data_IF_108468907836
#
_entry.id   IF_108468907836
#
_cell.length_a   1.000
_cell.length_b   1.000
_cell.length_c   1.000
_cell.angle_alpha   90.00
_cell.angle_beta   90.00
_cell.angle_gamma   90.00
#
_symmetry.space_group_name_H-M   'P 1'
#
loop_
_entity.id
_entity.type
_entity.pdbx_description
1 polymer ?
#
# COMPACT_ATOMS: atom_id res chain seq x y z
N UNK A 1 15.31 22.68 -2.36
CA UNK A 1 14.80 22.11 -3.77
C UNK A 1 15.50 21.36 -4.49
N UNK A 2 15.24 20.18 -5.35
CA UNK A 2 16.38 19.54 -6.21
C UNK A 2 16.33 19.67 -7.54
N UNK A 3 16.73 20.69 -8.35
CA UNK A 3 16.70 21.47 -9.46
C UNK A 3 16.67 20.36 -10.88
N UNK A 4 17.28 19.20 -10.14
CA UNK A 4 17.85 18.12 -11.44
C UNK A 4 16.44 17.70 -11.44
N UNK A 5 15.90 17.42 -10.44
CA UNK A 5 14.12 16.44 -10.71
C UNK A 5 13.27 17.08 -11.24
N UNK A 6 13.16 18.57 -11.53
CA UNK A 6 12.39 19.70 -11.82
C UNK A 6 12.84 19.61 -13.50
N UNK A 7 14.04 19.67 -13.79
CA UNK A 7 14.69 20.30 -14.96
C UNK A 7 14.26 18.43 -16.37
N UNK A 8 14.38 17.75 -15.17
CA UNK A 8 14.19 16.50 -15.73
C UNK A 8 12.56 16.18 -16.20
N UNK A 9 11.82 16.28 -15.64
CA UNK A 9 10.35 16.29 -15.48
C UNK A 9 9.99 17.45 -16.81
N UNK A 10 10.71 18.58 -16.44
CA UNK A 10 10.09 19.31 -17.71
C UNK A 10 10.69 18.78 -19.28
N UNK A 11 11.83 18.11 -18.98
CA UNK A 11 12.55 18.08 -20.22
C UNK A 11 11.61 16.63 -21.06
N UNK A 12 11.03 15.80 -20.57
CA UNK A 12 10.24 14.72 -20.79
C UNK A 12 8.91 14.90 -20.79
N UNK A 13 8.26 15.89 -20.17
CA UNK A 13 6.47 16.43 -20.28
C UNK A 13 5.97 15.57 -18.88
N UNK A 14 6.48 15.12 -17.87
CA UNK A 14 6.12 13.84 -17.13
C UNK A 14 7.30 12.49 -17.02
N UNK A 15 6.51 11.61 -17.06
CA UNK A 15 7.52 9.89 -17.11
C UNK A 15 7.00 9.34 -17.79
N UNK A 16 5.68 9.30 -18.29
CA UNK A 16 5.29 8.04 -19.25
C UNK A 16 4.53 8.31 -21.35
N UNK A 17 4.75 7.73 -21.50
CA UNK A 17 4.20 7.70 -23.05
C UNK A 17 3.23 6.65 -23.38
N UNK A 18 2.46 6.76 -24.25
CA UNK A 18 1.38 5.79 -24.56
C UNK A 18 1.88 5.29 -25.80
N UNK A 19 2.54 4.04 -26.41
CA UNK A 19 2.91 3.59 -27.66
C UNK A 19 2.40 2.52 -27.94
N UNK A 20 1.85 3.04 -29.57
CA UNK A 20 1.36 1.32 -29.70
C UNK A 20 1.52 -0.13 -29.81
N UNK A 21 1.50 -1.07 -29.29
CA UNK A 21 1.88 -2.52 -29.33
C UNK A 21 2.43 -3.04 -30.98
N UNK A 22 1.49 -2.69 -31.68
CA UNK A 22 1.87 -3.43 -32.94
C UNK A 22 3.07 -2.50 -34.17
N UNK A 23 3.30 -2.06 -32.78
CA UNK A 23 4.23 -0.70 -34.33
C UNK A 23 3.94 0.36 -35.39
N UNK A 24 4.36 0.39 -36.32
CA UNK A 24 3.73 1.44 -37.47
C UNK A 24 2.74 0.75 -37.77
N UNK A 25 1.81 1.75 -37.83
CA UNK A 25 0.44 1.11 -38.64
C UNK A 25 0.16 1.37 -40.23
N UNK A 26 0.05 0.12 -40.61
CA UNK A 26 0.04 0.04 -42.51
C UNK A 26 -1.32 -0.07 -42.77
N UNK A 27 -1.85 0.55 -43.93
CA UNK A 27 -3.16 0.53 -44.45
C UNK A 27 -3.82 -0.32 -44.78
N UNK A 28 -3.04 -1.32 -44.69
CA UNK A 28 -3.78 -3.23 -44.54
C UNK A 28 -4.28 -3.43 -43.38
N UNK A 29 -3.68 -3.07 -42.32
CA UNK A 29 -3.89 -3.26 -40.96
C UNK A 29 -5.30 -2.23 -40.71
N UNK A 30 -5.45 -1.02 -41.06
CA UNK A 30 -6.43 -0.61 -40.70
C UNK A 30 -7.85 -1.25 -40.63
N UNK A 31 -8.45 -1.75 -41.17
CA UNK A 31 -9.94 -2.76 -41.82
C UNK A 31 -9.42 -3.55 -39.85
N UNK A 32 -8.32 -4.03 -39.56
CA UNK A 32 -8.77 -5.23 -38.14
C UNK A 32 -8.65 -4.57 -37.46
N UNK A 33 -7.97 -3.43 -37.35
CA UNK A 33 -7.62 -2.90 -35.92
C UNK A 33 -8.91 -1.18 -35.63
N UNK A 34 -9.01 -1.58 -36.63
CA UNK A 34 -10.68 -0.12 -36.38
C UNK A 34 -11.90 -0.77 -37.25
N UNK A 35 -12.34 -0.05 -37.86
CA UNK A 35 -13.33 -0.58 -38.66
C UNK A 35 -13.24 -0.68 -40.37
N UNK A 36 -14.36 -1.92 -40.67
CA UNK A 36 -15.09 -2.58 -39.58
C UNK A 36 -14.58 -4.13 -38.76
N UNK A 37 -12.90 -4.16 -39.26
CA UNK A 37 -13.07 -5.69 -38.62
C UNK A 37 -12.84 -5.58 -36.57
N UNK A 38 -12.84 -4.29 -35.93
CA UNK A 38 -12.96 -4.19 -34.60
C UNK A 38 -14.39 -4.70 -33.99
N UNK A 39 -15.54 -4.39 -34.40
CA UNK A 39 -16.98 -5.19 -34.11
C UNK A 39 -16.56 -6.19 -34.15
N UNK A 40 -16.14 -7.21 -34.93
CA UNK A 40 -15.92 -8.66 -34.64
C UNK A 40 -15.38 -9.06 -33.01
N UNK A 41 -14.43 -8.67 -32.90
CA UNK A 41 -13.35 -8.51 -31.76
C UNK A 41 -14.62 -7.98 -30.19
N UNK A 42 -15.38 -6.99 -30.69
CA UNK A 42 -16.34 -6.48 -29.51
C UNK A 42 -17.54 -7.61 -29.27
N UNK A 43 -18.52 -7.63 -30.07
CA UNK A 43 -18.79 -9.33 -30.14
C UNK A 43 -18.68 -10.57 -29.82
N UNK A 44 -17.38 -10.69 -29.59
CA UNK A 44 -16.88 -11.75 -29.29
C UNK A 44 -16.49 -11.67 -27.76
N UNK A 45 -16.24 -10.43 -27.39
CA UNK A 45 -16.39 -9.85 -26.11
C UNK A 45 -17.79 -9.93 -25.16
N UNK A 46 -18.55 -9.46 -26.38
CA UNK A 46 -19.80 -9.24 -25.78
C UNK A 46 -20.66 -10.73 -25.04
N UNK A 47 -20.29 -11.89 -26.01
CA UNK A 47 -20.59 -13.42 -25.92
C UNK A 47 -19.76 -14.13 -24.48
N UNK A 48 -18.48 -13.56 -24.50
CA UNK A 48 -17.39 -14.21 -24.03
C UNK A 48 -17.17 -13.42 -23.09
N UNK A 49 -16.78 -12.47 -21.74
CA UNK A 49 -16.16 -11.17 -20.99
C UNK A 49 -15.04 -11.73 -20.98
N UNK A 50 -14.39 -12.94 -20.60
CA UNK A 50 -13.26 -13.13 -20.15
C UNK A 50 -12.32 -12.79 -21.99
N UNK A 51 -13.01 -12.81 -23.12
CA UNK A 51 -11.87 -12.23 -23.65
C UNK A 51 -11.21 -10.90 -23.97
N UNK A 52 -11.89 -10.12 -23.09
CA UNK A 52 -11.43 -9.02 -22.47
C UNK A 52 -9.64 -9.02 -22.52
N UNK A 53 -9.18 -10.27 -21.31
CA UNK A 53 -8.32 -10.16 -20.73
C UNK A 53 -7.19 -10.56 -21.78
N UNK A 54 -7.26 -11.06 -22.56
CA UNK A 54 -6.60 -11.46 -24.06
C UNK A 54 -6.85 -10.82 -25.44
N UNK A 55 -8.18 -10.37 -25.59
CA UNK A 55 -7.71 -9.45 -27.04
C UNK A 55 -7.65 -8.09 -26.56
N UNK A 56 -7.50 -7.32 -25.46
CA UNK A 56 -7.52 -6.05 -25.22
C UNK A 56 -5.98 -6.04 -24.10
N UNK A 57 -6.15 -4.43 -23.75
CA UNK A 57 -5.44 -4.03 -23.60
C UNK A 57 -5.12 -4.83 -21.42
N UNK A 58 -6.36 -5.03 -20.97
CA UNK A 58 -6.86 -5.23 -19.52
C UNK A 58 -5.90 -6.36 -18.76
N UNK A 59 -5.75 -7.17 -19.48
CA UNK A 59 -5.11 -8.43 -19.13
C UNK A 59 -2.98 -8.07 -18.72
N UNK A 60 -2.85 -7.38 -19.10
CA UNK A 60 -1.23 -6.23 -18.96
C UNK A 60 -1.69 -5.30 -17.95
N UNK A 61 -2.73 -4.22 -17.88
CA UNK A 61 -2.70 -2.85 -17.70
C UNK A 61 -3.43 -2.72 -16.01
N UNK A 62 -2.11 -2.20 -14.68
CA UNK A 62 -2.85 -2.07 -13.74
C UNK A 62 -3.04 -0.63 -13.20
N UNK A 63 -4.56 -0.17 -12.91
CA UNK A 63 -4.31 1.01 -12.54
C UNK A 63 -3.63 1.65 -11.48
N UNK A 64 -3.34 2.90 -10.89
CA UNK A 64 -2.13 3.35 -9.94
C UNK A 64 -3.07 4.50 -9.78
N UNK A 65 -4.16 4.28 -8.71
CA UNK A 65 -5.00 5.00 -7.83
C UNK A 65 -4.61 5.66 -6.91
N UNK A 66 -4.78 7.08 -6.94
CA UNK A 66 -4.38 7.75 -5.59
C UNK A 66 -5.59 9.26 -5.60
N UNK A 67 -5.99 9.79 -4.25
CA UNK A 67 -6.51 11.03 -4.46
C UNK A 67 -5.30 12.39 -4.05
N UNK A 68 -4.10 11.91 -3.86
CA UNK A 68 -2.93 12.58 -3.37
C UNK A 68 -3.30 13.29 -2.22
N UNK A 69 -4.02 12.80 -1.00
CA UNK A 69 -4.42 12.93 0.30
C UNK A 69 -2.58 12.66 1.28
N UNK A 70 -2.15 12.09 1.17
CA UNK A 70 -0.64 10.99 2.00
C UNK A 70 0.25 11.26 1.00
N UNK A 71 0.52 12.06 0.03
CA UNK A 71 2.21 12.05 -0.88
C UNK A 71 3.56 11.97 -0.09
N UNK A 72 3.79 10.63 0.16
CA UNK A 72 5.51 10.50 0.58
C UNK A 72 5.09 10.98 1.75
N UNK A 73 6.38 11.73 2.99
CA UNK A 73 6.34 12.81 3.69
C UNK A 73 5.55 13.87 4.05
N UNK A 74 4.77 13.98 2.34
CA UNK A 74 4.39 15.73 2.29
C UNK A 74 3.18 15.77 3.00
N UNK A 75 2.44 14.67 2.80
CA UNK A 75 1.13 15.03 3.48
C UNK A 75 -0.18 15.15 2.36
N UNK A 76 -0.97 15.98 2.31
CA UNK A 76 -2.61 16.17 1.84
C UNK A 76 -2.01 17.60 0.76
N UNK A 77 -1.46 17.28 -0.23
CA UNK A 77 -0.77 18.54 -1.38
C UNK A 77 -1.89 18.04 -2.58
N UNK A 78 -2.90 17.52 -2.50
CA UNK A 78 -3.56 17.25 -3.73
C UNK A 78 -3.38 16.41 -4.88
N UNK A 79 -4.47 16.10 -5.71
CA UNK A 79 -4.30 14.90 -6.83
C UNK A 79 -3.30 15.78 -7.70
N UNK A 80 -2.95 16.68 -8.25
CA UNK A 80 -2.34 17.50 -9.33
C UNK A 80 -0.58 17.00 -8.66
N UNK A 81 -0.59 17.25 -7.50
CA UNK A 81 0.81 17.69 -6.93
C UNK A 81 1.26 16.00 -6.32
N UNK A 82 0.09 14.86 -6.42
CA UNK A 82 0.60 13.81 -6.55
C UNK A 82 0.69 13.15 -7.86
N UNK A 83 0.61 13.37 -8.54
CA UNK A 83 0.17 13.28 -9.94
C UNK A 83 1.65 12.55 -10.96
N UNK A 84 3.07 13.19 -10.42
CA UNK A 84 4.29 13.34 -10.41
C UNK A 84 5.02 11.81 -9.48
N UNK A 85 4.60 11.26 -8.71
CA UNK A 85 4.65 9.98 -7.50
C UNK A 85 4.14 8.70 -8.40
N UNK A 86 2.51 9.15 -8.64
CA UNK A 86 1.51 7.94 -9.70
C UNK A 86 2.35 7.61 -10.80
N UNK A 87 2.75 8.94 -11.71
CA UNK A 87 3.71 8.09 -12.82
C UNK A 87 4.73 7.56 -12.46
N UNK A 88 5.45 7.99 -11.42
CA UNK A 88 6.90 6.81 -11.22
C UNK A 88 6.60 5.62 -10.49
N UNK A 89 5.77 5.47 -10.11
CA UNK A 89 5.08 4.10 -9.63
C UNK A 89 5.11 3.41 -10.69
N UNK A 90 3.96 4.16 -11.58
CA UNK A 90 3.65 2.98 -13.02
C UNK A 90 5.33 3.36 -13.56
N UNK A 91 5.86 3.78 -13.98
CA UNK A 91 7.46 3.64 -14.25
C UNK A 91 7.92 2.62 -13.62
N UNK A 92 8.07 2.33 -12.40
CA UNK A 92 8.88 1.56 -11.50
C UNK A 92 7.64 -0.02 -11.96
N UNK A 93 6.93 0.14 -12.24
CA UNK A 93 5.89 -1.59 -12.40
C UNK A 93 6.27 -1.88 -13.81
N UNK A 94 7.00 -0.95 -14.62
CA UNK A 94 6.72 -1.24 -15.92
C UNK A 94 8.39 -1.89 -15.98
N UNK A 95 9.22 -1.09 -15.55
CA UNK A 95 10.92 -1.44 -15.41
C UNK A 95 11.21 -2.73 -14.69
N UNK A 96 10.53 -3.00 -13.63
CA UNK A 96 10.98 -3.83 -12.72
C UNK A 96 9.76 -5.25 -12.74
N UNK A 97 8.77 -4.88 -13.02
CA UNK A 97 7.79 -5.80 -13.17
C UNK A 97 7.29 -6.15 -14.22
N UNK A 98 7.78 -5.50 -15.51
CA UNK A 98 7.23 -5.67 -16.88
C UNK A 98 5.37 -5.11 -17.06
N UNK A 99 4.76 -4.64 -15.80
CA UNK A 99 3.48 -4.39 -15.96
C UNK A 99 2.97 -3.25 -16.41
N UNK A 100 2.41 -3.49 -17.65
CA UNK A 100 1.49 -1.76 -17.91
C UNK A 100 0.62 -0.96 -17.22
N UNK A 101 0.91 -0.29 -16.51
CA UNK A 101 0.53 1.10 -15.73
C UNK A 101 0.08 2.10 -16.37
N UNK A 102 -0.87 2.85 -15.53
CA UNK A 102 -1.58 4.26 -15.83
C UNK A 102 -1.53 4.56 -14.45
N UNK A 103 -1.70 6.50 -14.21
CA UNK A 103 -1.95 7.02 -12.81
C UNK A 103 -3.32 7.28 -13.13
N UNK A 104 -4.19 7.36 -12.01
CA UNK A 104 -5.29 7.43 -12.32
C UNK A 104 -5.39 9.25 -10.46
N UNK A 105 -5.63 9.92 -10.92
CA UNK A 105 -5.23 10.58 -9.82
C UNK A 105 -6.78 11.36 -9.13
N UNK A 106 -7.63 11.52 -8.67
CA UNK A 106 -8.58 11.56 -8.69
C UNK A 106 -9.08 13.28 -7.64
N UNK A 107 -9.91 13.80 -7.98
CA UNK A 107 -9.50 15.41 -7.29
C UNK A 107 -10.83 15.07 -6.71
N UNK A 108 -11.33 14.09 -5.62
CA UNK A 108 -12.42 13.50 -4.24
C UNK A 108 -11.07 13.07 -3.66
N UNK A 109 -11.64 13.33 -1.87
CA UNK A 109 -11.34 12.56 -1.16
C UNK A 109 -12.36 12.20 -0.16
N UNK A 110 -13.53 11.77 -0.97
CA UNK A 110 -14.45 11.40 -0.37
C UNK A 110 -14.27 9.70 -0.60
N UNK A 111 -14.54 8.60 0.37
CA UNK A 111 -14.43 7.35 -0.15
C UNK A 111 -15.04 6.68 -0.88
N UNK A 112 -16.55 7.41 -0.56
CA UNK A 112 -17.13 6.46 -1.69
C UNK A 112 -17.48 6.41 -2.67
N UNK A 113 -16.89 8.10 -3.10
CA UNK A 113 -16.82 8.92 -4.51
C UNK A 113 -15.63 7.93 -4.82
N UNK A 114 -14.38 7.46 -4.52
CA UNK A 114 -13.26 6.77 -4.84
C UNK A 114 -13.29 5.31 -4.81
N UNK A 115 -14.42 4.79 -4.14
CA UNK A 115 -15.15 3.34 -4.40
C UNK A 115 -15.57 3.22 -5.62
N UNK A 116 -16.61 4.42 -6.30
CA UNK A 116 -17.47 3.92 -6.97
C UNK A 116 -16.88 4.65 -8.25
N UNK A 117 -16.11 5.33 -8.52
CA UNK A 117 -15.10 5.39 -9.48
C UNK A 117 -14.36 4.20 -9.94
N UNK A 118 -13.72 3.62 -9.03
CA UNK A 118 -12.78 2.17 -8.77
C UNK A 118 -13.57 0.95 -9.80
N UNK A 119 -14.95 1.49 -9.35
CA UNK A 119 -15.73 0.07 -9.80
C UNK A 119 -16.42 0.50 -11.08
N UNK A 120 -16.01 1.81 -11.21
CA UNK A 120 -16.48 2.23 -12.48
C UNK A 120 -15.49 2.13 -13.94
N UNK A 121 -14.15 2.23 -13.45
CA UNK A 121 -13.09 2.35 -14.16
C UNK A 121 -12.46 0.62 -14.70
N UNK A 122 -13.10 -0.32 -13.62
CA UNK A 122 -12.23 -1.80 -12.98
C UNK A 122 -12.51 -2.61 -14.69
N UNK A 123 -13.37 -2.27 -15.03
CA UNK A 123 -13.44 -3.05 -16.63
C UNK A 123 -12.42 -3.01 -17.55
N UNK A 124 -11.25 -1.60 -17.17
CA UNK A 124 -10.32 -1.39 -18.22
C UNK A 124 -8.72 -2.20 -17.68
N UNK A 125 -9.08 -2.77 -16.26
CA UNK A 125 -7.90 -3.18 -15.49
C UNK A 125 -7.71 -4.51 -15.96
N UNK A 126 -6.44 -5.15 -15.41
CA UNK A 126 -6.27 -6.40 -14.39
C UNK A 126 -6.52 -6.44 -13.02
N UNK A 127 -5.84 -5.05 -12.22
CA UNK A 127 -5.54 -4.92 -11.52
C UNK A 127 -5.61 -3.13 -11.31
N UNK A 128 -6.07 -2.95 -9.43
CA UNK A 128 -5.83 -1.59 -9.35
C UNK A 128 -4.75 -1.84 -8.35
N UNK A 129 -3.75 -0.55 -8.06
CA UNK A 129 -2.90 -0.33 -7.38
C UNK A 129 -3.51 0.72 -6.68
N UNK A 130 -3.97 1.37 -5.31
CA UNK A 130 -3.91 1.74 -3.76
C UNK A 130 -3.11 2.31 -4.08
N UNK A 131 -3.16 3.70 -3.73
CA UNK A 131 -1.60 4.83 -3.45
C UNK A 131 -1.68 6.16 -2.69
N UNK A 132 -1.17 5.92 -1.76
CA UNK A 132 -0.93 7.65 -0.92
C UNK A 132 -2.96 8.07 -0.78
N UNK A 133 -3.28 7.37 -0.35
CA UNK A 133 -4.84 7.78 -0.02
C UNK A 133 -4.46 7.56 1.98
N UNK A 134 -5.13 8.54 2.53
CA UNK A 134 -5.01 9.06 4.06
C UNK A 134 -5.88 8.06 5.12
N UNK A 135 -5.46 7.69 5.64
CA UNK A 135 -5.74 6.95 6.76
C UNK A 135 -6.65 7.95 7.81
N UNK A 136 -7.71 7.15 8.04
CA UNK A 136 -8.28 5.94 7.87
C UNK A 136 -9.17 5.44 6.41
N UNK A 137 -9.85 6.62 5.65
CA UNK A 137 -10.39 6.52 4.50
C UNK A 137 -9.69 5.04 3.65
N UNK A 138 -8.41 5.04 3.33
CA UNK A 138 -7.33 4.28 2.66
C UNK A 138 -8.25 2.68 3.32
N UNK A 139 -8.47 2.51 4.14
CA UNK A 139 -9.14 1.21 4.98
C UNK A 139 -10.17 0.99 4.20
N UNK A 140 -11.19 1.81 4.30
CA UNK A 140 -12.50 2.00 4.00
C UNK A 140 -12.75 1.56 2.26
N UNK A 141 -11.83 2.30 1.69
CA UNK A 141 -11.35 2.03 0.73
C UNK A 141 -11.26 0.45 0.03
N UNK A 142 -10.27 0.19 0.71
CA UNK A 142 -9.50 -1.26 0.19
C UNK A 142 -10.55 -2.26 0.65
N UNK A 143 -11.23 -2.41 1.38
CA UNK A 143 -12.07 -3.08 1.99
C UNK A 143 -13.52 -3.37 1.00
N UNK A 144 -13.79 -2.30 0.56
CA UNK A 144 -14.98 -2.14 -0.07
C UNK A 144 -14.72 -2.55 -1.39
N UNK A 145 -13.31 -2.29 -2.10
CA UNK A 145 -12.97 -3.00 -3.42
C UNK A 145 -12.40 -4.16 -3.52
N UNK A 146 -12.26 -5.05 -2.15
CA UNK A 146 -11.82 -6.73 -2.43
C UNK A 146 -12.66 -7.46 -3.28
N UNK A 147 -14.02 -7.44 -3.53
CA UNK A 147 -14.70 -8.31 -3.88
C UNK A 147 -15.30 -7.58 -5.46
N UNK A 148 -14.54 -6.91 -6.28
CA UNK A 148 -14.55 -6.23 -7.70
C UNK A 148 -14.04 -7.42 -8.70
N UNK A 149 -13.78 -8.18 -8.41
CA UNK A 149 -13.81 -8.91 -9.81
C UNK A 149 -12.34 -8.97 -10.33
N UNK A 150 -11.71 -8.44 -9.65
CA UNK A 150 -10.12 -8.24 -9.94
C UNK A 150 -9.58 -7.79 -8.58
N UNK A 151 -7.93 -8.14 -8.66
CA UNK A 151 -7.18 -8.07 -7.51
C UNK A 151 -6.84 -6.47 -7.08
N UNK A 152 -7.02 -5.88 -5.88
CA UNK A 152 -6.91 -4.34 -5.27
C UNK A 152 -6.03 -4.65 -4.49
N UNK A 153 -4.80 -3.54 -4.26
CA UNK A 153 -3.62 -4.06 -3.51
C UNK A 153 -3.24 -2.46 -3.26
N UNK A 154 -3.46 -2.11 -1.83
CA UNK A 154 -2.95 -0.60 -1.18
C UNK A 154 -1.62 -1.17 -1.17
N UNK A 155 -0.29 -0.21 -2.09
CA UNK A 155 1.42 -0.26 -1.41
C UNK A 155 1.93 0.30 -0.14
N UNK A 156 1.14 1.40 0.03
CA UNK A 156 1.73 1.98 1.42
C UNK A 156 1.21 1.08 2.56
N UNK A 157 0.33 0.19 2.04
CA UNK A 157 -0.41 -1.06 3.73
C UNK A 157 0.31 -2.31 3.46
N UNK A 158 0.44 -2.67 2.01
CA UNK A 158 0.78 -4.41 2.20
C UNK A 158 2.13 -4.35 1.74
N UNK A 159 2.70 -3.62 0.85
CA UNK A 159 3.69 -3.11 -0.17
C UNK A 159 4.89 -3.08 1.01
N UNK A 160 4.54 -1.81 2.21
CA UNK A 160 5.04 -1.63 3.30
C UNK A 160 5.38 -2.76 4.09
N UNK A 161 4.45 -3.53 4.63
CA UNK A 161 4.47 -4.73 5.31
C UNK A 161 5.17 -6.27 5.33
N UNK A 162 5.22 -6.24 3.62
CA UNK A 162 5.62 -7.35 2.83
C UNK A 162 7.27 -7.14 2.93
N UNK A 163 7.70 -6.53 2.61
CA UNK A 163 9.09 -5.71 3.09
C UNK A 163 9.80 -5.57 4.31
N UNK A 164 8.87 -4.77 4.91
CA UNK A 164 9.17 -4.96 6.26
C UNK A 164 9.42 -6.38 7.20
N UNK A 165 8.46 -7.00 6.98
CA UNK A 165 8.80 -8.57 7.38
C UNK A 165 9.67 -9.32 6.83
N UNK A 166 10.12 -9.30 5.87
CA UNK A 166 11.31 -9.88 4.83
C UNK A 166 12.60 -9.55 6.06
N UNK A 167 12.39 -7.70 5.61
CA UNK A 167 13.87 -7.27 6.71
C UNK A 167 13.74 -8.37 7.48
N UNK A 168 12.89 -8.13 8.60
CA UNK A 168 12.86 -8.05 9.86
C UNK A 168 13.21 -9.87 9.76
N UNK A 169 12.69 -11.40 9.32
CA UNK A 169 13.48 -12.47 8.82
C UNK A 169 14.44 -12.39 8.94
N UNK A 170 15.24 -11.72 8.39
CA UNK A 170 16.29 -11.81 8.01
C UNK A 170 17.37 -10.88 9.02
N UNK A 171 17.11 -9.59 9.79
CA UNK A 171 17.97 -8.94 10.67
C UNK A 171 17.92 -10.02 12.15
N UNK A 172 16.63 -10.80 12.80
CA UNK A 172 16.46 -11.46 13.24
C UNK A 172 17.75 -12.88 13.39
N UNK A 173 17.91 -13.27 12.15
CA UNK A 173 18.86 -14.28 12.04
C UNK A 173 20.34 -13.60 12.15
N UNK A 174 20.27 -12.41 12.03
CA UNK A 174 21.75 -11.78 12.12
C UNK A 174 22.06 -11.51 13.40
N UNK A 175 21.03 -11.30 14.27
CA UNK A 175 21.06 -10.85 15.57
C UNK A 175 21.14 -12.20 16.49
N UNK A 176 20.98 -13.71 15.92
CA UNK A 176 20.61 -14.72 16.58
C UNK A 176 19.44 -14.89 17.51
N UNK A 177 18.01 -13.72 17.38
CA UNK A 177 16.87 -14.00 17.86
C UNK A 177 15.84 -14.89 17.23
N UNK A 178 15.03 -15.79 17.86
CA UNK A 178 13.82 -16.72 17.25
C UNK A 178 12.46 -15.44 16.50
N UNK A 179 11.99 -15.96 15.57
CA UNK A 179 11.44 -14.60 14.86
C UNK A 179 9.69 -14.55 15.88
N UNK A 180 9.67 -15.79 16.64
CA UNK A 180 8.50 -15.61 17.16
C UNK A 180 8.42 -15.41 18.75
N UNK A 181 10.25 -14.91 19.18
CA UNK A 181 10.31 -14.64 20.12
C UNK A 181 9.86 -12.98 20.67
N UNK A 182 10.21 -12.44 19.14
CA UNK A 182 10.55 -10.74 19.33
C UNK A 182 8.88 -10.19 19.61
N UNK A 183 9.73 -9.00 20.45
CA UNK A 183 8.81 -8.01 20.81
C UNK A 183 8.61 -6.84 20.12
N UNK A 184 8.01 -6.22 19.40
CA UNK A 184 8.13 -5.75 18.55
C UNK A 184 7.29 -4.18 18.65
N UNK A 185 8.38 -3.17 18.93
CA UNK A 185 7.30 -1.60 18.55
C UNK A 185 7.71 -0.80 17.79
N UNK A 186 5.97 -0.28 17.16
CA UNK A 186 5.93 -0.01 15.73
C UNK A 186 5.71 1.86 16.05
N UNK A 187 6.23 2.84 15.64
CA UNK A 187 6.13 4.31 15.66
C UNK A 187 5.40 4.67 14.91
N UNK A 188 4.03 5.03 14.76
CA UNK A 188 2.61 4.90 13.61
C UNK A 188 2.01 4.09 13.86
N UNK A 189 0.61 4.66 13.73
CA UNK A 189 -0.52 4.09 13.81
C UNK A 189 -1.35 4.22 12.43
N UNK A 190 -0.98 4.42 11.38
CA UNK A 190 -1.31 5.07 10.18
C UNK A 190 -1.47 3.77 9.37
N UNK A 191 -1.52 3.85 8.22
CA UNK A 191 -1.73 2.39 6.75
C UNK A 191 -0.90 1.70 7.13
N UNK A 192 0.44 2.20 6.78
CA UNK A 192 1.71 1.20 6.91
C UNK A 192 1.97 0.48 8.34
N UNK A 193 1.80 1.60 9.57
CA UNK A 193 1.98 0.69 11.06
C UNK A 193 0.86 0.14 11.16
N UNK A 194 -0.52 0.19 10.84
CA UNK A 194 -1.20 -0.67 11.49
C UNK A 194 -1.21 -2.18 10.18
N UNK A 195 -1.19 -2.32 9.08
CA UNK A 195 -0.48 -3.28 8.26
C UNK A 195 0.77 -4.34 8.56
N UNK A 196 1.72 -2.89 8.57
CA UNK A 196 2.94 -3.93 9.43
C UNK A 196 2.86 -4.77 10.49
N UNK A 197 1.84 -4.24 11.43
CA UNK A 197 1.32 -5.35 12.58
C UNK A 197 0.68 -6.35 12.46
N UNK A 198 -0.28 -5.98 11.52
CA UNK A 198 -1.64 -6.98 11.54
C UNK A 198 -0.41 -8.55 10.47
N UNK A 199 0.09 -7.99 9.81
CA UNK A 199 1.04 -8.91 9.25
C UNK A 199 2.27 -9.67 10.49
N UNK A 200 3.02 -9.09 11.21
CA UNK A 200 4.18 -9.46 12.15
C UNK A 200 2.96 -10.38 13.01
N UNK A 201 1.67 -10.11 13.17
CA UNK A 201 0.83 -10.80 14.16
C UNK A 201 0.40 -12.01 13.16
N UNK A 202 0.92 -12.02 12.32
CA UNK A 202 -0.14 -13.35 11.43
C UNK A 202 -1.87 -13.10 11.15
N UNK A 203 -2.31 -11.48 11.09
CA UNK A 203 -3.79 -11.42 11.57
C UNK A 203 -4.03 -11.25 10.13
N UNK A 204 -5.45 -11.68 9.80
CA UNK A 204 -6.38 -11.13 8.42
C UNK A 204 -7.62 -10.57 9.28
N UNK A 205 -7.79 -8.94 9.04
CA UNK A 205 -8.39 -8.12 9.72
C UNK A 205 -9.52 -7.55 8.35
N UNK A 206 -11.04 -7.34 8.43
CA UNK A 206 -11.74 -6.93 7.85
C UNK A 206 -12.57 -5.92 9.13
N UNK A 207 -12.96 -4.73 8.97
CA UNK A 207 -13.25 -4.04 9.81
C UNK A 207 -13.13 -3.89 11.09
N UNK A 208 -13.71 -4.15 12.18
CA UNK A 208 -13.51 -4.20 13.50
C UNK A 208 -13.37 -5.78 13.95
N UNK A 209 -13.20 -6.71 12.78
CA UNK A 209 -12.73 -8.25 13.15
C UNK A 209 -11.12 -8.31 12.93
N UNK A 210 -10.52 -8.93 13.44
CA UNK A 210 -9.09 -9.92 13.29
C UNK A 210 -9.20 -10.84 12.96
N UNK A 211 -9.03 -12.29 12.80
CA UNK A 211 -8.51 -13.41 12.57
C UNK A 211 -7.11 -13.94 12.39
N UNK A 212 -6.50 -14.70 13.29
CA UNK A 212 -5.44 -15.30 13.03
C UNK A 212 -5.24 -16.33 11.92
N UNK A 213 -4.45 -16.14 10.63
CA UNK A 213 -4.34 -17.07 9.69
C UNK A 213 -3.17 -17.94 9.91
N UNK A 214 -4.00 -19.40 9.63
CA UNK A 214 -3.06 -20.63 10.27
C UNK A 214 -1.66 -20.61 9.57
N UNK A 215 -1.03 -21.22 10.01
CA UNK A 215 0.53 -21.82 9.50
C UNK A 215 1.32 -20.71 8.92
N UNK A 216 1.33 -19.10 9.56
CA UNK A 216 1.87 -18.04 9.35
C UNK A 216 3.13 -18.11 10.59
N UNK A 217 4.49 -17.48 10.29
CA UNK A 217 5.16 -17.64 11.24
C UNK A 217 5.20 -15.80 11.38
N UNK A 218 4.82 -15.14 13.05
CA UNK A 218 4.71 -14.45 14.15
C UNK A 218 5.63 -13.78 14.63
N UNK A 219 5.46 -12.67 15.16
CA UNK A 219 6.29 -12.52 16.59
C UNK A 219 5.24 -12.80 17.64
N UNK A 220 6.16 -12.55 18.80
CA UNK A 220 5.66 -12.78 20.21
C UNK A 220 4.47 -11.56 20.52
N UNK A 221 4.86 -10.47 19.95
CA UNK A 221 3.57 -9.18 20.76
C UNK A 221 4.34 -8.19 19.84
N UNK A 222 3.31 -7.10 19.64
CA UNK A 222 3.53 -5.98 18.61
C UNK A 222 2.52 -5.10 19.59
N UNK A 223 3.36 -3.67 20.07
CA UNK A 223 2.95 -2.43 20.27
C UNK A 223 3.18 -1.44 19.35
N UNK A 224 1.85 -1.11 19.09
CA UNK A 224 1.79 0.42 18.23
C UNK A 224 1.51 1.52 18.86
N UNK A 225 2.45 2.32 18.54
CA UNK A 225 2.18 3.93 19.22
C UNK A 225 1.75 4.80 18.09
N UNK A 226 0.63 5.75 18.99
CA UNK A 226 0.49 6.79 18.10
C UNK A 226 0.72 8.25 18.55
N UNK A 227 -0.11 9.50 18.18
CA UNK A 227 1.18 10.93 18.92
C UNK A 227 0.09 10.76 20.13
N UNK A 228 -0.47 10.07 21.02
CA UNK A 228 -1.36 9.67 22.25
C UNK A 228 -0.45 8.89 22.90
N UNK A 229 0.17 7.63 22.22
CA UNK A 229 0.86 7.16 23.31
C UNK A 229 0.89 5.38 22.75
N UNK A 230 0.90 4.11 23.34
CA UNK A 230 0.88 2.73 23.00
C UNK A 230 -1.19 2.54 22.87
N UNK A 231 -1.21 1.93 21.46
CA UNK A 231 -2.26 1.64 20.88
C UNK A 231 -3.17 0.10 22.47
N UNK A 232 -4.18 0.37 22.92
CA UNK A 232 -4.73 -0.25 24.11
C UNK A 232 -6.55 0.02 24.13
N UNK A 233 -6.77 -1.60 24.16
CA UNK A 233 -7.95 -2.18 23.69
C UNK A 233 -8.87 -1.08 24.82
N UNK A 234 -9.97 -0.62 23.94
CA UNK A 234 -10.74 0.50 25.13
C UNK A 234 -10.53 2.00 25.23
N UNK A 235 -9.34 1.94 24.40
CA UNK A 235 -9.28 3.75 24.60
C UNK A 235 -9.67 4.68 23.68
N UNK A 236 -10.74 5.30 24.28
CA UNK A 236 -11.57 6.27 23.74
C UNK A 236 -11.44 6.86 22.11
N UNK A 237 -9.79 7.46 22.45
CA UNK A 237 -9.33 8.32 20.97
C UNK A 237 -9.13 6.98 19.77
N UNK A 238 -9.08 5.83 19.57
CA UNK A 238 -8.82 4.83 19.02
C UNK A 238 -10.15 4.88 17.43
N UNK A 239 -9.80 4.86 16.23
CA UNK A 239 -10.72 4.33 15.68
C UNK A 239 -10.94 2.88 15.09
N UNK A 240 -11.58 2.48 14.82
CA UNK A 240 -12.40 0.80 14.82
C UNK A 240 -10.62 0.32 13.86
N UNK A 241 -10.17 0.76 13.38
CA UNK A 241 -8.79 -0.04 12.55
C UNK A 241 -8.33 -0.27 13.75
N UNK A 242 -7.32 0.89 14.35
CA UNK A 242 -6.63 0.54 15.68
C UNK A 242 -7.07 0.09 16.23
N UNK A 243 -8.71 0.09 16.86
CA UNK A 243 -9.55 -0.99 17.84
C UNK A 243 -8.89 -2.56 17.81
N UNK A 244 -9.15 -2.60 16.43
CA UNK A 244 -9.62 -4.38 16.18
C UNK A 244 -7.93 -4.71 16.51
N UNK A 245 -6.62 -3.86 15.85
CA UNK A 245 -5.05 -4.76 16.13
C UNK A 245 -5.54 -4.45 17.41
N UNK A 246 -5.55 -3.34 18.21
CA UNK A 246 -5.52 -3.66 19.83
C UNK A 246 -5.92 -4.56 20.66
N UNK A 247 -6.68 -5.28 19.58
CA UNK A 247 -7.71 -6.45 21.11
C UNK A 247 -7.05 -7.93 20.72
N UNK A 248 -5.69 -8.15 19.55
CA UNK A 248 -4.80 -9.03 19.15
C UNK A 248 -3.58 -8.36 19.20
N UNK A 249 -2.92 -7.29 19.69
CA UNK A 249 -1.64 -6.93 20.25
C UNK A 249 -1.43 -6.13 21.64
N UNK A 250 -0.20 -6.19 21.95
CA UNK A 250 -0.21 -5.23 23.47
C UNK A 250 -0.25 -6.31 24.51
N UNK A 251 -0.36 -7.40 24.38
CA UNK A 251 -0.37 -8.53 25.21
C UNK A 251 -0.77 -8.48 26.50
N UNK A 252 0.39 -7.63 26.72
CA UNK A 252 0.28 -7.28 28.58
C UNK A 252 -0.31 -5.61 28.72
N UNK A 253 -1.04 -5.24 27.67
CA UNK A 253 -1.79 -4.21 27.61
C UNK A 253 -0.84 -2.79 28.65
N UNK A 254 0.56 -2.58 27.79
CA UNK A 254 0.98 -1.50 28.06
C UNK A 254 0.31 -0.24 27.75
N UNK A 255 0.41 0.49 28.64
CA UNK A 255 0.31 2.14 28.55
C UNK A 255 1.24 3.13 28.64
N UNK A 256 1.25 4.39 27.91
CA UNK A 256 1.93 5.69 28.07
C UNK A 256 3.26 5.90 26.98
N UNK A 257 4.43 6.54 26.75
CA UNK A 257 4.75 6.74 25.70
C UNK A 257 5.70 5.44 24.87
N UNK A 258 6.22 6.32 24.07
CA UNK A 258 7.37 5.33 23.16
C UNK A 258 8.39 4.93 24.28
N UNK A 259 8.94 5.79 25.34
CA UNK A 259 10.02 5.26 25.53
C UNK A 259 9.56 4.39 27.11
N UNK A 260 8.27 4.59 27.12
CA UNK A 260 8.09 3.33 28.50
C UNK A 260 7.87 2.22 27.35
N UNK A 261 6.93 2.09 26.33
CA UNK A 261 6.91 0.79 25.90
C UNK A 261 8.11 -0.01 24.74
N UNK A 262 8.71 0.63 24.64
CA UNK A 262 10.43 0.09 23.94
C UNK A 262 11.28 -0.62 24.75
N UNK A 263 11.07 -0.13 25.99
CA UNK A 263 12.03 -0.73 27.20
C UNK A 263 11.58 -2.31 27.24
N UNK A 264 12.94 -2.73 27.00
CA UNK A 264 13.37 -4.28 26.57
C UNK A 264 12.43 -4.72 25.41
N UNK A 265 12.20 -4.09 24.33
CA UNK A 265 11.71 -4.19 23.09
C UNK A 265 13.00 -4.93 22.29
N UNK A 266 12.51 -5.84 21.31
CA UNK A 266 13.93 -6.53 20.17
C UNK A 266 14.05 -5.49 19.31
N UNK A 267 12.55 -5.02 18.59
CA UNK A 267 12.78 -4.80 17.14
C UNK A 267 11.79 -2.79 17.43
N UNK A 268 12.60 -2.05 16.77
CA UNK A 268 11.93 -0.73 16.83
C UNK A 268 11.50 -0.38 15.23
N UNK A 269 10.26 -0.15 14.90
CA UNK A 269 10.08 -0.23 13.21
C UNK A 269 9.59 1.64 13.17
N UNK A 270 10.19 2.27 12.47
CA UNK A 270 9.94 4.19 12.04
C UNK A 270 8.77 4.19 10.99
N UNK A 271 7.12 4.40 11.29
CA UNK A 271 6.73 4.53 10.10
C UNK A 271 5.86 5.56 9.92
N UNK A 272 6.31 6.22 10.85
CA UNK A 272 5.70 8.37 11.04
C UNK A 272 7.14 9.69 10.95
N UNK A 273 6.62 10.59 11.41
CA UNK A 273 7.37 11.66 11.32
C UNK A 273 8.63 11.40 11.63
N UNK A 274 9.64 12.53 10.83
CA UNK A 274 11.31 12.27 11.57
C UNK A 274 11.09 12.77 13.09
N UNK A 275 12.69 12.49 14.04
CA UNK A 275 13.02 13.06 14.91
C UNK A 275 12.38 12.20 16.37
N UNK A 276 11.41 11.06 15.99
CA UNK A 276 10.74 10.44 17.20
C UNK A 276 11.42 9.62 18.27
N UNK A 277 12.37 8.84 17.65
CA UNK A 277 13.08 7.65 18.14
C UNK A 277 14.54 8.77 18.60
N UNK A 278 14.46 8.84 19.83
CA UNK A 278 15.97 9.57 20.87
C UNK A 278 16.68 8.11 20.70
N UNK A 279 18.21 8.80 20.77
CA UNK A 279 18.97 6.90 21.07
C UNK A 279 19.03 6.56 22.73
N UNK A 280 18.33 7.82 23.43
CA UNK A 280 18.38 7.10 24.99
C UNK A 280 16.91 6.02 25.06
N UNK A 281 15.98 5.95 23.89
CA UNK A 281 15.00 4.71 23.70
C UNK A 281 15.38 3.67 22.79
N UNK A 282 16.39 3.54 22.25
CA UNK A 282 17.24 2.90 21.75
C UNK A 282 18.61 1.97 22.89
N UNK A 283 18.89 3.03 23.80
CA UNK A 283 19.44 2.61 24.95
C UNK A 283 18.84 1.66 25.63
N UNK A 284 17.85 1.69 25.99
CA UNK A 284 16.89 1.07 26.87
C UNK A 284 16.27 -0.27 26.42
N UNK A 285 16.54 -0.53 25.34
CA UNK A 285 16.21 -1.95 24.06
C UNK A 285 16.17 -3.08 24.75
N UNK A 286 16.47 -3.94 24.16
CA UNK A 286 16.70 -5.33 24.40
C UNK A 286 18.47 -5.60 23.55
N UNK A 287 19.42 -6.39 23.95
CA UNK A 287 20.86 -6.35 23.48
C UNK A 287 20.44 -6.97 22.17
N UNK A 288 21.58 -6.07 21.28
CA UNK A 288 21.38 -6.25 20.04
C UNK A 288 20.15 -5.55 19.08
N UNK A 289 19.77 -4.88 19.51
CA UNK A 289 18.11 -4.08 19.10
C UNK A 289 18.04 -4.06 17.55
N UNK A 290 17.00 -4.68 16.87
CA UNK A 290 16.91 -3.95 15.41
C UNK A 290 15.89 -2.60 15.70
N UNK A 291 16.28 -1.59 14.84
CA UNK A 291 15.97 -0.71 14.19
C UNK A 291 15.66 -0.56 12.62
N UNK A 292 14.51 -0.20 12.53
CA UNK A 292 13.69 0.45 10.99
C UNK A 292 13.37 1.55 11.08
#
# INVERSE_FOLDING_TARGET
>A
MNQQALDLHKKYTGKLETVAKMGKLHKELLPLVYTPGVADVCLAIAENPELAYTHTLKGRTVAVISDGSAVLGLGNIGPLAGLPVMEGKSLLLKEFGGVDSFPLVLNTQIPEEIITFVKQVAPTFAGINLEDIKAPGCFQVEEALQDIGIPVFHDDQHGTAIVVKAALLNAAKVVGKPFDSLKVVIVGAGAAGLSVARMLLGLECLGKTCSLLPKVDRVADVIVVDRIGALVSGRESQNMYKQSLADSSNKRMLKGSLATVAKNADVIIGVSGPNLIAPEIIENMAEKPIVF
#
